data_IF_429374781526
#
_entry.id   IF_429374781526
#
_cell.length_a   1.000
_cell.length_b   1.000
_cell.length_c   1.000
_cell.angle_alpha   90.00
_cell.angle_beta   90.00
_cell.angle_gamma   90.00
#
_symmetry.space_group_name_H-M   'P 1'
#
loop_
_entity.id
_entity.type
_entity.pdbx_description
1 polymer ?
#
# COMPACT_ATOMS: atom_id res chain seq x y z
N UNK A 1 23.03 3.40 12.06
CA UNK A 1 22.23 3.82 13.08
C UNK A 1 20.45 3.84 12.28
N UNK A 2 19.99 3.32 13.94
CA UNK A 2 18.77 3.40 13.64
C UNK A 2 18.52 4.77 13.37
N UNK A 3 17.17 4.91 12.82
CA UNK A 3 16.32 6.00 12.48
C UNK A 3 15.28 6.38 13.51
N UNK A 4 15.44 7.73 13.71
CA UNK A 4 14.17 7.96 14.87
C UNK A 4 13.23 7.63 14.91
N UNK A 5 12.17 7.83 15.64
CA UNK A 5 11.13 7.34 15.48
C UNK A 5 10.19 8.18 14.75
N UNK A 6 9.86 8.25 13.83
CA UNK A 6 8.00 9.39 12.30
C UNK A 6 9.83 9.87 11.65
N UNK A 7 10.78 9.59 12.23
CA UNK A 7 11.48 9.93 10.78
C UNK A 7 11.22 8.73 9.16
N UNK A 8 11.02 9.54 7.96
CA UNK A 8 10.91 8.51 6.91
C UNK A 8 11.90 8.73 5.92
N UNK A 9 12.95 7.98 5.45
CA UNK A 9 14.23 8.40 5.08
C UNK A 9 13.49 9.33 3.54
N UNK A 10 14.28 10.02 3.29
CA UNK A 10 13.82 10.69 1.80
C UNK A 10 13.72 10.20 0.68
N UNK A 11 13.85 9.19 0.28
CA UNK A 11 13.94 8.23 -0.76
C UNK A 11 12.56 7.61 -0.64
N UNK A 12 11.91 7.11 0.43
CA UNK A 12 10.56 6.85 1.02
C UNK A 12 9.68 7.58 0.65
N UNK A 13 10.05 9.10 1.24
CA UNK A 13 9.20 9.87 1.03
C UNK A 13 8.99 10.12 -0.61
N UNK A 14 9.93 10.07 -1.18
CA UNK A 14 9.87 10.79 -2.81
C UNK A 14 9.32 9.28 -3.48
N UNK A 15 9.08 8.30 -2.96
CA UNK A 15 8.83 7.01 -3.52
C UNK A 15 7.57 6.96 -3.43
N UNK A 16 6.93 7.47 -2.10
CA UNK A 16 5.23 7.36 -1.88
C UNK A 16 4.42 8.86 -2.80
N UNK A 17 5.04 10.05 -3.01
CA UNK A 17 4.81 10.88 -3.60
C UNK A 17 4.75 9.85 -5.28
N UNK A 18 5.93 9.54 -5.52
CA UNK A 18 5.76 9.02 -7.14
C UNK A 18 4.84 7.71 -7.43
N UNK A 19 4.52 6.76 -6.52
CA UNK A 19 3.63 5.78 -6.52
C UNK A 19 2.21 7.01 -6.11
N UNK A 20 1.90 7.37 -5.55
CA UNK A 20 0.81 8.74 -5.34
C UNK A 20 0.05 9.08 -6.89
N UNK A 21 1.41 9.59 -7.39
CA UNK A 21 1.06 10.16 -8.67
C UNK A 21 0.46 9.27 -9.71
N UNK A 22 1.52 8.50 -9.94
CA UNK A 22 1.05 7.15 -10.60
C UNK A 22 -0.12 6.50 -10.83
N UNK A 23 -0.47 6.18 -9.15
CA UNK A 23 -1.79 5.80 -8.88
C UNK A 23 -2.99 6.53 -9.14
N UNK A 24 -2.84 7.96 -8.91
CA UNK A 24 -4.09 8.73 -9.64
C UNK A 24 -4.37 9.11 -10.76
N UNK A 25 -3.10 9.50 -11.51
CA UNK A 25 -3.09 8.91 -13.00
C UNK A 25 -3.57 7.83 -14.10
N UNK A 26 -3.36 6.36 -13.41
CA UNK A 26 -2.80 5.52 -14.04
C UNK A 26 -4.52 4.32 -13.74
N UNK A 27 -4.60 4.27 -12.40
CA UNK A 27 -4.91 3.37 -11.81
C UNK A 27 -6.19 3.66 -11.33
N UNK A 28 -6.20 4.70 -10.30
CA UNK A 28 -7.45 5.30 -9.87
C UNK A 28 -8.90 5.14 -10.62
N UNK A 29 -9.04 6.01 -11.84
CA UNK A 29 -9.98 5.80 -12.72
C UNK A 29 -10.56 4.04 -12.94
N UNK A 30 -9.71 3.35 -13.26
CA UNK A 30 -9.82 1.77 -13.01
C UNK A 30 -10.69 0.97 -11.76
N UNK A 31 -9.67 1.43 -10.68
CA UNK A 31 -10.08 0.86 -9.44
C UNK A 31 -11.20 1.38 -8.48
N UNK A 32 -11.61 2.74 -8.89
CA UNK A 32 -12.45 3.49 -8.56
C UNK A 32 -13.78 3.98 -9.82
N UNK A 33 -14.12 3.27 -10.01
CA UNK A 33 -15.74 3.62 -11.17
C UNK A 33 -16.22 4.94 -10.94
N UNK A 34 -17.07 4.25 -9.65
CA UNK A 34 -17.95 5.00 -8.79
C UNK A 34 -17.52 6.18 -7.80
N UNK A 35 -15.88 6.19 -7.73
CA UNK A 35 -15.37 7.19 -6.53
C UNK A 35 -14.80 6.60 -5.76
N UNK A 36 -15.57 5.26 -5.32
CA UNK A 36 -15.00 4.37 -3.40
C UNK A 36 -13.87 3.52 -4.65
N UNK A 37 -12.86 3.23 -3.71
CA UNK A 37 -12.14 2.51 -3.82
C UNK A 37 -12.61 0.75 -3.43
N UNK A 38 -11.82 -0.13 -3.69
CA UNK A 38 -12.33 -1.51 -3.26
C UNK A 38 -11.81 -1.94 -1.84
N UNK A 39 -12.60 -2.29 -1.04
CA UNK A 39 -12.13 -2.57 0.53
C UNK A 39 -11.33 -3.02 0.69
N UNK A 40 -10.49 -4.10 -0.57
CA UNK A 40 -9.25 -4.97 -0.07
C UNK A 40 -7.89 -3.88 -0.59
N UNK A 41 -8.32 -3.01 -0.84
CA UNK A 41 -7.60 -1.81 -1.40
C UNK A 41 -7.13 -1.06 0.04
N UNK A 42 -5.59 -1.22 0.80
CA UNK A 42 -4.76 -0.39 2.01
C UNK A 42 -3.94 0.39 1.62
N UNK A 43 -3.68 0.91 0.37
CA UNK A 43 -2.60 2.08 0.13
C UNK A 43 -1.40 1.87 0.66
N UNK A 44 -1.04 2.98 1.25
CA UNK A 44 0.10 3.13 2.10
C UNK A 44 0.53 2.12 3.28
N UNK A 45 0.73 1.04 3.18
CA UNK A 45 0.73 0.21 4.32
C UNK A 45 1.66 -0.47 4.59
N UNK A 46 2.70 -0.86 5.63
CA UNK A 46 3.63 -1.20 5.77
C UNK A 46 3.08 -2.95 5.60
N UNK A 47 4.63 -3.91 4.95
CA UNK A 47 4.13 -5.70 4.89
C UNK A 47 3.92 -5.97 6.35
N UNK A 48 4.42 -4.93 7.36
CA UNK A 48 4.35 -5.50 9.30
C UNK A 48 2.24 -5.06 9.11
N UNK A 49 2.26 -4.07 8.85
CA UNK A 49 0.77 -3.55 9.62
C UNK A 49 0.20 -4.48 8.41
N UNK A 50 0.26 -5.25 7.37
CA UNK A 50 -0.19 -6.04 6.45
C UNK A 50 -0.56 -7.16 6.87
N UNK A 51 0.77 -8.08 7.38
CA UNK A 51 0.26 -9.22 8.09
C UNK A 51 -0.47 -8.89 9.16
N UNK A 52 -0.34 -7.59 10.42
CA UNK A 52 -1.56 -8.26 11.24
C UNK A 52 -2.93 -7.74 11.32
N UNK A 53 -3.09 -7.06 9.85
CA UNK A 53 -4.80 -6.82 9.59
C UNK A 53 -5.29 -8.40 8.75
N UNK A 54 -4.16 -9.24 8.40
CA UNK A 54 -4.44 -10.64 8.22
C UNK A 54 -4.27 -11.74 9.00
N UNK A 55 -3.70 -11.61 10.21
CA UNK A 55 -3.31 -12.61 11.23
C UNK A 55 -5.13 -13.29 11.56
N UNK A 56 -5.57 -12.36 12.00
CA UNK A 56 -7.11 -12.58 12.43
C UNK A 56 -8.19 -13.42 11.44
N UNK A 57 -7.59 -13.04 9.76
CA UNK A 57 -8.56 -13.11 9.12
C UNK A 57 -8.79 -14.76 8.51
N UNK A 58 -9.85 -15.20 7.92
CA UNK A 58 -9.98 -16.57 7.51
C UNK A 58 -8.48 -17.05 6.47
N UNK A 59 -8.15 -18.20 6.19
CA UNK A 59 -7.49 -18.52 5.12
C UNK A 59 -8.10 -17.97 3.37
N UNK A 60 -7.02 -17.81 2.58
CA UNK A 60 -7.93 -17.21 1.35
C UNK A 60 -7.86 -15.79 1.30
N UNK A 61 -7.87 -14.82 2.75
CA UNK A 61 -7.71 -13.54 3.19
C UNK A 61 -6.72 -12.86 2.24
N UNK A 62 -7.18 -11.47 1.41
CA UNK A 62 -5.81 -10.63 0.89
C UNK A 62 -6.54 -9.26 1.23
N UNK A 63 -5.20 -8.85 0.51
CA UNK A 63 -5.44 -7.09 0.67
C UNK A 63 -4.45 -6.81 -0.21
N UNK A 64 -4.49 -5.52 -1.22
CA UNK A 64 -3.75 -5.05 -1.95
C UNK A 64 -3.41 -3.62 -1.46
N UNK A 65 -1.84 -3.72 -1.32
CA UNK A 65 -1.07 -2.36 -1.24
C UNK A 65 -0.10 -1.91 -1.68
N UNK A 66 0.25 -0.53 -1.79
CA UNK A 66 1.24 -0.26 -2.46
C UNK A 66 3.12 -0.79 -1.85
N UNK A 67 3.66 -0.96 -2.80
CA UNK A 67 5.00 -1.35 -2.73
C UNK A 67 6.18 -0.58 -1.91
N UNK A 68 6.55 -0.92 -0.71
CA UNK A 68 7.88 -0.09 0.16
C UNK A 68 9.22 0.08 -0.65
N UNK A 69 9.34 -0.58 -1.98
CA UNK A 69 10.28 -0.47 -2.33
C UNK A 69 10.64 0.45 -4.17
N UNK A 70 9.35 -0.12 -4.77
CA UNK A 70 9.09 0.22 -6.28
C UNK A 70 7.66 0.97 -6.12
N UNK A 71 7.40 1.53 -7.40
CA UNK A 71 6.17 1.80 -8.00
C UNK A 71 5.47 0.88 -8.64
N UNK A 72 4.30 0.56 -7.41
CA UNK A 72 3.36 -0.59 -7.82
C UNK A 72 2.34 -1.36 -6.91
N UNK A 73 1.76 -2.14 -7.57
CA UNK A 73 1.44 -2.46 -5.86
C UNK A 73 2.12 -3.99 -5.61
N UNK A 74 1.68 -4.48 -4.30
CA UNK A 74 1.97 -5.81 -3.98
C UNK A 74 0.92 -6.13 -3.16
N UNK A 75 0.67 -7.65 -3.27
CA UNK A 75 -0.75 -8.06 -3.00
C UNK A 75 -0.23 -9.33 -1.57
N UNK A 76 -0.77 -8.76 -0.79
CA UNK A 76 -0.47 -9.14 0.51
C UNK A 76 -1.62 -10.50 1.02
N UNK A 77 -1.48 -11.89 1.67
CA UNK A 77 -2.16 -12.99 1.36
C UNK A 77 -2.04 -13.52 2.66
N UNK A 78 -3.08 -14.59 3.53
CA UNK A 78 -2.66 -15.27 4.57
C UNK A 78 -2.98 -16.87 4.10
#
# INVERSE_FOLDING_TARGET
WPSPPGWSPPELVALRARTRLWFEQTQFRRLSPRGELPVWFHGFVSRREAEQLLQDQPLGSFLVRFSESTVGFVLSYR
#
